data_IF_038219312405
#
_entry.id   IF_038219312405
#
_cell.length_a   1.000
_cell.length_b   1.000
_cell.length_c   1.000
_cell.angle_alpha   90.00
_cell.angle_beta   90.00
_cell.angle_gamma   90.00
#
_symmetry.space_group_name_H-M   'P 1'
#
loop_
_entity.id
_entity.type
_entity.pdbx_description
1 polymer ?
#
# COMPACT_ATOMS: atom_id res chain seq x y z
N UNK A 1 18.78 -16.66 -2.97
CA UNK A 1 18.66 -16.35 -2.09
C UNK A 1 17.55 -14.71 -1.66
N UNK A 2 16.29 -15.20 -1.47
CA UNK A 2 14.77 -14.12 -1.83
C UNK A 2 15.22 -12.91 -1.08
N UNK A 3 15.03 -11.92 -1.85
CA UNK A 3 15.33 -10.96 -1.16
C UNK A 3 14.29 -10.11 -0.61
N UNK A 4 14.42 -9.03 0.42
CA UNK A 4 13.69 -8.81 1.45
C UNK A 4 13.08 -7.04 0.73
N UNK A 5 11.58 -6.74 0.64
CA UNK A 5 11.11 -5.72 -0.27
C UNK A 5 10.73 -4.51 0.46
N UNK A 6 10.22 -3.64 0.08
CA UNK A 6 9.47 -2.82 0.70
C UNK A 6 8.91 -1.92 -0.65
N UNK A 7 7.31 -2.29 -0.12
CA UNK A 7 6.47 -1.67 -1.85
C UNK A 7 6.39 -0.13 -1.37
N UNK A 8 6.77 0.56 -2.46
CA UNK A 8 6.06 2.14 -2.36
C UNK A 8 4.71 2.30 -3.49
N UNK A 9 3.66 2.21 -3.10
CA UNK A 9 2.27 2.46 -4.08
C UNK A 9 2.08 4.33 -3.61
N UNK A 10 2.82 5.00 -4.64
CA UNK A 10 2.37 6.52 -4.94
C UNK A 10 1.15 7.20 -5.33
N UNK A 11 0.95 8.16 -5.22
CA UNK A 11 -0.60 8.89 -6.19
C UNK A 11 -0.05 10.44 -6.49
N UNK A 12 0.26 11.28 -7.26
CA UNK A 12 -0.36 12.36 -7.22
C UNK A 12 -1.33 13.16 -6.41
N UNK A 13 -0.94 13.99 -5.78
CA UNK A 13 -1.84 14.91 -4.74
C UNK A 13 -1.42 16.24 -4.64
N UNK A 14 -2.00 17.06 -4.60
CA UNK A 14 -0.91 18.64 -5.05
C UNK A 14 0.22 18.95 -3.53
N UNK A 15 0.17 18.54 -2.52
CA UNK A 15 1.14 18.68 -1.39
C UNK A 15 2.08 17.46 -1.91
N UNK A 16 1.75 16.34 -2.47
CA UNK A 16 3.24 15.28 -2.93
C UNK A 16 4.38 15.74 -3.45
N UNK A 17 3.82 16.42 -4.57
CA UNK A 17 4.66 16.93 -5.10
C UNK A 17 5.78 17.48 -4.84
N UNK A 18 5.80 18.36 -3.45
CA UNK A 18 6.52 19.11 -3.38
C UNK A 18 7.40 18.24 -1.66
N UNK A 19 6.89 17.15 -1.90
CA UNK A 19 7.41 15.91 -0.53
C UNK A 19 8.37 14.77 -1.28
N UNK A 20 8.44 14.87 -2.34
CA UNK A 20 8.92 13.42 -3.08
C UNK A 20 10.53 13.37 -2.45
N UNK A 21 11.51 13.75 -1.67
CA UNK A 21 12.40 14.17 -0.40
C UNK A 21 11.90 12.76 0.59
N UNK A 22 11.05 13.59 0.72
CA UNK A 22 10.38 12.37 2.65
C UNK A 22 10.42 10.86 1.74
N UNK A 23 9.70 10.49 0.39
CA UNK A 23 9.48 8.87 -0.17
C UNK A 23 10.66 8.76 -0.04
N UNK A 24 11.23 9.75 -0.62
CA UNK A 24 12.96 8.91 -1.01
C UNK A 24 13.33 8.75 0.05
N UNK A 25 13.79 9.34 0.92
CA UNK A 25 14.47 9.13 2.47
C UNK A 25 13.67 7.58 2.60
N UNK A 26 12.76 8.18 2.84
CA UNK A 26 12.16 6.64 3.72
C UNK A 26 12.81 5.45 2.72
N UNK A 27 12.40 5.44 1.43
CA UNK A 27 12.77 4.23 0.91
C UNK A 27 14.56 4.08 1.24
N UNK A 28 15.00 5.03 0.95
CA UNK A 28 16.19 4.69 1.49
C UNK A 28 16.87 4.11 3.00
N UNK A 29 15.93 4.88 3.84
CA UNK A 29 16.06 4.37 5.32
C UNK A 29 15.65 2.74 5.23
N UNK A 30 14.62 2.60 4.70
CA UNK A 30 14.19 1.01 4.12
C UNK A 30 15.42 -0.08 3.73
N UNK A 31 15.99 0.46 3.07
CA UNK A 31 16.88 -0.48 2.40
C UNK A 31 18.53 -0.09 3.89
N UNK A 32 18.76 1.04 4.22
CA UNK A 32 20.08 1.25 4.86
C UNK A 32 19.63 0.59 6.05
N UNK A 33 18.32 0.30 6.81
CA UNK A 33 18.13 -0.18 8.07
C UNK A 33 17.76 -1.64 8.32
N UNK A 34 17.06 -2.22 7.37
CA UNK A 34 16.43 -2.97 7.16
C UNK A 34 16.47 -3.99 5.93
N UNK A 35 17.69 -3.64 5.16
CA UNK A 35 18.37 -4.20 4.01
C UNK A 35 17.00 -4.65 2.97
N UNK A 36 15.77 -3.88 3.10
CA UNK A 36 14.87 -3.73 2.05
C UNK A 36 15.24 -3.00 0.73
N UNK A 37 14.90 -3.36 -0.35
CA UNK A 37 15.26 -2.85 -1.49
C UNK A 37 14.01 -2.55 -2.09
N UNK A 38 13.69 -1.19 -1.80
CA UNK A 38 12.47 -0.16 -2.48
C UNK A 38 12.23 -0.66 -3.58
N UNK A 39 10.66 -0.91 -3.51
CA UNK A 39 9.41 -1.86 -5.22
C UNK A 39 8.49 -1.24 -5.30
N UNK A 40 8.47 0.04 -6.24
CA UNK A 40 7.77 0.25 -7.17
C UNK A 40 6.70 0.10 -7.21
N UNK A 41 5.03 0.57 -7.33
CA UNK A 41 4.53 0.13 -8.23
C UNK A 41 3.29 0.63 -8.13
N UNK A 42 2.79 0.58 -9.43
CA UNK A 42 1.73 1.48 -10.27
C UNK A 42 0.31 0.90 -10.35
N UNK A 43 -0.93 1.02 -9.45
CA UNK A 43 -2.15 0.83 -9.12
C UNK A 43 -2.64 1.32 -10.40
N UNK A 44 -2.54 3.05 -10.46
CA UNK A 44 -2.82 3.51 -11.67
C UNK A 44 -1.88 4.19 -12.54
N UNK A 45 -1.50 3.58 -13.69
CA UNK A 45 -0.33 3.74 -14.25
C UNK A 45 -0.59 5.14 -15.32
N UNK A 46 -1.27 5.50 -15.64
CA UNK A 46 -1.28 6.97 -16.15
C UNK A 46 -1.19 8.23 -15.05
N UNK A 47 -2.12 7.87 -13.82
CA UNK A 47 -1.63 8.49 -13.33
C UNK A 47 -0.10 8.55 -12.13
N UNK A 48 -0.03 7.44 -11.80
CA UNK A 48 1.12 7.39 -10.86
C UNK A 48 2.30 7.41 -11.18
N UNK A 49 2.50 6.57 -12.54
CA UNK A 49 3.79 6.96 -13.08
C UNK A 49 5.24 8.41 -13.21
N UNK A 50 4.73 9.34 -13.15
CA UNK A 50 5.22 10.58 -12.90
C UNK A 50 5.76 10.96 -12.05
N UNK A 51 4.82 10.74 -10.63
CA UNK A 51 5.74 10.69 -9.49
C UNK A 51 6.21 9.89 -9.17
N UNK A 52 5.91 8.32 -9.26
CA UNK A 52 6.99 7.21 -9.12
C UNK A 52 8.36 7.41 -9.84
N UNK A 53 8.08 7.86 -10.76
CA UNK A 53 9.57 8.22 -11.12
C UNK A 53 10.53 9.33 -10.72
N UNK A 54 10.15 10.42 -10.35
CA UNK A 54 10.16 11.47 -9.75
C UNK A 54 11.29 11.08 -8.45
N UNK A 55 10.53 10.29 -7.45
CA UNK A 55 10.93 9.70 -6.31
C UNK A 55 11.94 8.43 -6.68
N UNK A 56 11.65 7.30 -7.55
CA UNK A 56 12.93 6.62 -7.74
C UNK A 56 14.09 7.50 -8.55
N UNK A 57 14.34 8.95 -8.94
CA UNK A 57 15.53 9.14 -9.29
C UNK A 57 15.94 9.99 -8.38
N UNK A 58 15.51 10.21 -7.19
CA UNK A 58 16.06 10.46 -5.96
C UNK A 58 16.60 9.65 -4.77
N UNK A 59 16.85 8.40 -5.50
CA UNK A 59 17.27 7.30 -4.41
C UNK A 59 18.24 6.49 -5.09
N UNK A 60 19.41 6.80 -4.50
CA UNK A 60 20.52 6.16 -5.00
C UNK A 60 20.53 4.74 -4.62
N UNK A 61 19.91 3.93 -3.71
CA UNK A 61 19.90 2.32 -3.39
C UNK A 61 19.45 1.55 -4.62
N UNK A 62 20.09 0.49 -4.64
CA UNK A 62 19.09 -0.75 -5.54
C UNK A 62 17.48 -0.71 -5.56
N UNK A 63 17.09 -0.45 -6.29
CA UNK A 63 15.71 -0.60 -6.70
C UNK A 63 14.65 -0.89 -8.28
N UNK A 64 13.44 -1.55 -7.65
CA UNK A 64 12.75 -2.02 -8.75
C UNK A 64 11.39 -1.23 -8.88
N UNK A 65 11.30 -0.84 -10.78
CA UNK A 65 9.52 -0.31 -10.50
C UNK A 65 9.16 -1.70 -11.28
N UNK A 66 8.16 -1.98 -11.19
CA UNK A 66 7.46 -2.95 -11.43
C UNK A 66 6.68 -2.42 -12.94
N UNK A 67 6.28 -3.62 -13.80
CA UNK A 67 5.51 -2.91 -15.09
C UNK A 67 4.48 -2.89 -14.40
N UNK A 68 3.10 -2.53 -14.78
CA UNK A 68 1.91 -2.42 -14.67
C UNK A 68 0.91 -3.60 -14.30
N UNK A 69 -0.07 -4.85 -13.18
CA UNK A 69 0.07 -5.51 -12.91
C UNK A 69 -2.01 -5.28 -12.77
N UNK A 70 -2.88 -5.68 -13.45
CA UNK A 70 -4.27 -5.53 -13.09
C UNK A 70 -4.68 -6.77 -12.84
N UNK A 71 -3.95 -7.77 -12.50
CA UNK A 71 -4.84 -9.39 -12.41
C UNK A 71 -4.61 -9.37 -10.20
N UNK A 72 -5.51 -9.30 -9.68
CA UNK A 72 -6.23 -9.35 -8.01
C UNK A 72 -5.01 -10.12 -7.76
N UNK A 73 -5.45 -11.12 -8.53
CA UNK A 73 -4.37 -12.31 -7.62
C UNK A 73 -2.86 -12.46 -7.75
N UNK A 74 -2.63 -12.31 -8.22
CA UNK A 74 -1.06 -11.41 -9.02
C UNK A 74 -0.12 -10.58 -7.91
N UNK A 75 -1.32 -9.70 -7.50
CA UNK A 75 -1.05 -8.26 -6.49
C UNK A 75 -1.20 -8.88 -5.49
N UNK A 76 -2.10 -9.71 -4.81
CA UNK A 76 -1.99 -10.30 -3.68
C UNK A 76 -0.56 -11.32 -3.28
N UNK A 77 -0.07 -11.78 -4.65
CA UNK A 77 0.90 -12.87 -4.45
C UNK A 77 2.50 -11.60 -4.09
N UNK A 78 2.21 -10.81 -5.04
CA UNK A 78 2.99 -9.58 -5.04
C UNK A 78 3.65 -8.95 -3.87
N UNK A 79 2.26 -8.81 -3.12
CA UNK A 79 2.04 -8.35 -1.40
C UNK A 79 2.56 -9.41 -0.36
N UNK A 80 2.50 -10.13 -0.23
CA UNK A 80 2.62 -11.24 0.47
C UNK A 80 4.40 -11.38 0.27
N UNK A 81 5.17 -11.47 -0.50
CA UNK A 81 6.51 -11.28 -0.77
C UNK A 81 6.95 -10.21 -0.10
N UNK A 82 6.12 -8.97 0.30
CA UNK A 82 6.86 -7.55 0.97
C UNK A 82 7.10 -7.72 1.99
N UNK A 83 7.93 -7.32 2.63
CA UNK A 83 8.33 -7.26 4.61
C UNK A 83 7.60 -5.76 4.85
N UNK A 84 7.28 -5.16 3.83
CA UNK A 84 6.45 -3.81 4.30
C UNK A 84 6.13 -3.00 3.01
N UNK A 85 4.82 -2.59 3.26
CA UNK A 85 4.09 -2.02 2.51
C UNK A 85 3.85 -0.34 2.51
N UNK A 86 4.30 0.45 2.15
CA UNK A 86 4.15 1.93 2.11
C UNK A 86 3.42 2.81 1.40
N UNK A 87 2.25 3.42 1.34
CA UNK A 87 1.03 3.81 0.56
C UNK A 87 0.17 4.48 0.82
N UNK A 88 0.33 5.64 -0.19
CA UNK A 88 -1.58 6.63 -0.38
C UNK A 88 -2.45 5.58 -1.25
N UNK A 89 -1.95 4.91 -1.52
CA UNK A 89 -3.06 4.32 -2.31
C UNK A 89 -3.78 3.21 -1.60
N UNK A 90 -5.63 3.25 -0.90
CA UNK A 90 -5.96 2.13 -0.24
C UNK A 90 -5.59 0.98 -0.45
N UNK A 91 -6.34 0.98 -1.48
CA UNK A 91 -6.40 -0.93 -2.64
C UNK A 91 -4.80 -1.52 -2.23
N UNK A 92 -3.84 -0.51 -2.38
CA UNK A 92 -2.67 -1.53 -1.35
C UNK A 92 -2.14 -1.51 -0.37
N UNK A 93 -2.69 -0.98 0.82
CA UNK A 93 -2.58 -1.08 2.21
C UNK A 93 -3.55 -1.74 2.48
N UNK A 94 -5.18 -2.33 2.05
CA UNK A 94 -5.95 -3.50 1.85
C UNK A 94 -5.53 -4.82 1.44
N UNK A 95 -4.79 -4.51 0.65
CA UNK A 95 -3.94 -6.02 -0.38
C UNK A 95 -3.00 -6.55 0.51
N UNK A 96 -2.32 -5.25 0.99
CA UNK A 96 -0.39 -5.99 1.78
C UNK A 96 -1.38 -6.21 3.37
N UNK A 97 -2.26 -5.31 4.27
CA UNK A 97 -2.72 -5.92 5.27
C UNK A 97 -3.72 -7.26 5.30
N UNK A 98 -4.53 -7.86 4.50
CA UNK A 98 -5.03 -9.07 4.33
C UNK A 98 -4.29 -10.03 3.56
N UNK A 99 -3.16 -9.78 2.85
CA UNK A 99 -1.71 -10.85 3.34
C UNK A 99 -0.92 -11.12 4.71
N UNK A 100 -1.05 -9.92 5.86
CA UNK A 100 -0.72 -9.88 7.30
C UNK A 100 0.64 -9.39 7.00
N UNK A 101 1.36 -8.59 5.67
CA UNK A 101 1.74 -7.28 5.47
C UNK A 101 1.69 -6.68 6.23
N UNK A 102 3.01 -5.90 7.35
CA UNK A 102 2.83 -4.23 7.67
C UNK A 102 2.70 -3.04 7.26
N UNK A 103 1.82 -2.29 7.28
CA UNK A 103 1.42 -1.30 6.60
C UNK A 103 1.91 0.11 6.86
N UNK A 104 2.77 0.95 6.11
CA UNK A 104 2.47 2.44 6.51
C UNK A 104 1.78 3.56 5.39
N UNK A 105 0.60 3.86 6.32
CA UNK A 105 -0.15 5.11 5.56
C UNK A 105 0.30 6.04 5.34
N UNK A 106 -0.10 6.90 4.10
CA UNK A 106 0.25 8.24 4.36
C UNK A 106 -1.19 9.23 3.23
N UNK A 107 -2.00 9.50 4.36
CA UNK A 107 -3.18 9.45 4.13
C UNK A 107 -3.68 11.23 3.48
N UNK A 108 -4.29 11.27 2.17
CA UNK A 108 -4.98 12.40 1.71
C UNK A 108 -6.11 12.62 1.31
N UNK A 109 -6.81 11.46 2.02
CA UNK A 109 -8.24 11.06 2.01
C UNK A 109 -8.74 10.75 3.06
N UNK A 110 -9.67 10.65 3.95
CA UNK A 110 -10.25 10.05 5.24
C UNK A 110 -10.06 8.59 5.20
N UNK A 111 -10.26 7.84 4.15
CA UNK A 111 -10.55 6.32 3.79
C UNK A 111 -9.13 5.79 4.00
N UNK A 112 -7.96 6.32 3.63
CA UNK A 112 -6.87 5.97 4.57
C UNK A 112 -6.82 6.08 5.90
N UNK A 113 -6.50 7.25 6.61
CA UNK A 113 -6.53 6.97 7.52
C UNK A 113 -7.67 6.35 8.62
N UNK A 114 -8.95 6.18 8.01
CA UNK A 114 -9.85 5.44 8.82
C UNK A 114 -9.41 3.74 8.49
N UNK A 115 -8.98 3.53 7.20
CA UNK A 115 -8.51 1.99 6.91
C UNK A 115 -7.11 2.04 7.63
N UNK A 116 -6.95 2.59 8.08
CA UNK A 116 -5.44 2.15 9.18
C UNK A 116 -5.93 2.34 10.85
N UNK A 117 -6.91 3.18 11.03
CA UNK A 117 -7.53 3.12 12.54
C UNK A 117 -8.39 1.84 12.49
N UNK A 118 -9.30 1.48 11.56
CA UNK A 118 -9.86 0.22 11.80
C UNK A 118 -8.80 -0.80 11.90
N UNK A 119 -7.49 -0.93 11.03
CA UNK A 119 -6.58 -1.99 11.67
C UNK A 119 -5.85 -1.89 13.01
N UNK A 120 -6.19 -0.92 13.84
CA UNK A 120 -5.54 -0.37 15.17
C UNK A 120 -4.01 0.22 14.81
N UNK A 121 -4.30 0.53 13.48
CA UNK A 121 -2.34 1.12 13.09
C UNK A 121 -2.18 2.45 12.91
N UNK A 122 -1.38 3.19 14.21
CA UNK A 122 -0.69 4.18 14.15
C UNK A 122 0.43 4.21 13.12
N UNK A 123 0.58 4.02 12.26
CA UNK A 123 1.58 3.65 11.39
C UNK A 123 1.40 4.94 9.48
N UNK A 124 0.93 5.69 10.42
CA UNK A 124 0.08 7.05 9.12
C UNK A 124 0.83 7.72 9.50
N UNK A 125 0.94 8.82 8.64
CA UNK A 125 0.58 10.65 8.32
C UNK A 125 -0.10 10.89 7.56
N UNK A 126 -0.19 12.00 7.39
CA UNK A 126 -0.96 12.80 6.85
C UNK A 126 -0.26 13.46 5.82
N UNK A 127 -0.96 13.75 4.54
CA UNK A 127 0.12 13.98 3.13
C UNK A 127 0.41 15.24 3.57
N UNK A 128 -0.03 16.45 4.21
CA UNK A 128 0.22 17.43 4.86
C UNK A 128 1.42 17.71 5.69
N UNK A 129 1.94 16.88 6.61
CA UNK A 129 2.86 16.78 7.21
C UNK A 129 3.73 15.97 7.24
N UNK A 130 3.78 14.94 5.95
CA UNK A 130 4.90 14.06 5.25
C UNK A 130 5.91 14.40 5.46
N UNK A 131 6.89 13.70 6.23
CA UNK A 131 8.47 14.56 5.98
C UNK A 131 9.09 12.72 6.22
N UNK A 132 10.75 12.26 5.85
CA UNK A 132 11.37 11.73 5.84
C UNK A 132 11.35 11.26 7.12
N UNK A 133 11.35 11.79 8.17
CA UNK A 133 12.06 11.71 9.98
C UNK A 133 10.45 10.95 9.86
N UNK A 134 9.10 11.36 9.91
CA UNK A 134 7.55 10.74 10.36
C UNK A 134 7.98 9.42 9.15
N UNK A 135 8.08 9.54 8.28
CA UNK A 135 7.67 8.18 7.28
C UNK A 135 9.17 7.31 7.93
N UNK A 136 9.83 7.31 8.39
CA UNK A 136 11.29 6.33 8.93
C UNK A 136 10.17 5.93 10.70
N UNK A 137 9.94 7.18 11.30
CA UNK A 137 9.01 6.55 12.66
C UNK A 137 7.92 5.67 11.80
N UNK A 138 7.21 6.09 10.90
CA UNK A 138 6.21 5.43 10.82
C UNK A 138 6.53 3.62 10.53
N UNK A 139 7.61 3.56 9.85
CA UNK A 139 8.49 2.45 9.51
C UNK A 139 9.12 1.57 10.78
N UNK A 140 9.69 2.41 11.47
CA UNK A 140 9.61 1.32 13.07
C UNK A 140 8.83 0.90 13.81
N UNK A 141 7.91 1.91 13.45
CA UNK A 141 6.30 1.55 14.34
C UNK A 141 5.59 0.29 13.86
N UNK A 142 5.89 0.09 12.34
CA UNK A 142 5.28 -1.16 11.52
C UNK A 142 6.50 -2.30 11.88
N UNK A 143 7.51 -2.44 11.65
CA UNK A 143 8.63 -3.32 11.44
C UNK A 143 8.37 -3.87 13.52
N UNK A 144 8.11 -2.97 14.09
CA UNK A 144 8.09 -3.75 15.25
C UNK A 144 6.49 -4.22 16.38
N UNK A 145 5.57 -3.57 15.55
CA UNK A 145 4.43 -3.51 16.27
C UNK A 145 3.86 -4.87 14.99
N UNK A 146 4.62 -5.31 14.72
CA UNK A 146 4.33 -7.01 13.18
C UNK A 146 2.48 -6.51 12.94
N UNK A 147 2.51 -7.63 12.62
CA UNK A 147 1.14 -7.16 11.92
C UNK A 147 -0.15 -6.67 12.72
N UNK A 148 -0.79 -5.81 11.61
CA UNK A 148 -2.40 -6.03 12.48
C UNK A 148 -2.50 -7.84 13.13
N UNK A 149 -2.94 -7.45 13.94
CA UNK A 149 -3.81 -8.75 14.70
C UNK A 149 -4.38 -9.86 14.07
N UNK A 150 -3.64 -10.57 14.01
CA UNK A 150 -4.39 -12.40 13.05
C UNK A 150 -5.58 -12.53 12.80
N UNK A 151 -6.43 -11.80 14.22
CA UNK A 151 -7.71 -11.50 14.20
C UNK A 151 -8.40 -10.58 13.43
N UNK A 152 -7.50 -9.35 13.20
CA UNK A 152 -7.90 -8.39 12.35
C UNK A 152 -8.18 -9.02 11.05
N UNK A 153 -6.75 -9.31 10.21
CA UNK A 153 -6.72 -9.68 9.11
C UNK A 153 -8.05 -11.01 8.85
N UNK A 154 -8.10 -11.60 9.69
CA UNK A 154 -9.28 -12.85 9.70
C UNK A 154 -10.33 -11.79 9.69
N UNK A 155 -11.18 -10.81 9.89
CA UNK A 155 -12.34 -10.15 9.67
C UNK A 155 -12.46 -9.21 8.48
N UNK A 156 -10.94 -8.80 8.27
CA UNK A 156 -10.92 -8.33 6.42
C UNK A 156 -11.72 -9.26 5.76
N UNK A 157 -10.67 -10.63 5.83
CA UNK A 157 -11.11 -12.04 5.03
C UNK A 157 -12.67 -11.91 4.85
N UNK A 158 -12.94 -12.29 5.97
CA UNK A 158 -14.53 -12.60 6.37
C UNK A 158 -15.22 -11.81 5.44
N UNK A 159 -14.99 -10.38 5.96
CA UNK A 159 -15.75 -9.17 5.26
C UNK A 159 -15.69 -9.20 3.83
N UNK A 160 -14.37 -9.45 2.90
CA UNK A 160 -14.24 -9.16 1.96
C UNK A 160 -15.21 -10.89 0.91
N UNK A 161 -15.16 -11.59 1.67
CA UNK A 161 -16.16 -12.89 1.16
C UNK A 161 -17.32 -12.64 1.26
N UNK A 162 -17.98 -12.44 2.57
CA UNK A 162 -19.38 -11.53 2.81
C UNK A 162 -20.22 -10.78 1.83
N UNK A 163 -19.03 -9.50 1.15
CA UNK A 163 -19.41 -8.87 0.41
C UNK A 163 -19.58 -9.44 -1.40
N UNK A 164 -18.38 -10.51 -1.28
CA UNK A 164 -18.42 -11.78 -2.89
C UNK A 164 -19.61 -12.09 -2.68
N UNK A 165 -20.06 -12.58 -1.44
CA UNK A 165 -21.41 -13.84 -1.58
C UNK A 165 -22.50 -12.76 -1.52
N UNK A 166 -22.42 -11.71 -1.07
CA UNK A 166 -23.72 -10.90 -1.32
C UNK A 166 -23.94 -10.04 -2.77
N UNK A 167 -22.27 -10.21 -3.42
CA UNK A 167 -22.69 -9.42 -5.14
C UNK A 167 -22.99 -10.70 -5.69
N UNK A 168 -22.56 -11.90 -5.58
CA UNK A 168 -22.92 -13.63 -6.33
C UNK A 168 -24.09 -13.73 -6.17
N UNK A 169 -25.00 -13.55 -5.06
CA UNK A 169 -26.21 -13.63 -4.70
C UNK A 169 -26.98 -12.66 -5.50
N UNK A 170 -26.97 -11.35 -5.25
CA UNK A 170 -27.67 -10.23 -5.94
C UNK A 170 -27.50 -10.80 -7.57
N UNK A 171 -26.48 -10.67 -7.95
CA UNK A 171 -26.37 -11.55 -9.20
C UNK A 171 -26.90 -12.51 -10.31
N UNK A 172 -27.49 -13.40 -9.25
CA UNK A 172 -28.52 -14.74 -9.17
C UNK A 172 -29.24 -14.33 -9.22
N UNK A 173 -30.06 -13.63 -8.56
CA UNK A 173 -31.90 -12.73 -8.34
C UNK A 173 -31.38 -11.55 -9.11
N UNK A 174 -31.02 -10.49 -9.70
CA UNK A 174 -31.42 -10.11 -11.00
C UNK A 174 -32.29 -10.91 -12.49
N UNK A 175 -33.65 -10.37 -12.29
CA UNK A 175 -34.11 -10.57 -13.39
C UNK A 175 -33.66 -10.29 -14.46
N UNK A 176 -33.53 -11.41 -15.52
CA UNK A 176 -33.20 -10.95 -17.27
C UNK A 176 -33.59 -10.18 -17.36
N UNK A 177 -33.42 -8.68 -17.10
CA UNK A 177 -34.27 -7.59 -18.08
C UNK A 177 -33.36 -7.81 -19.46
N UNK A 178 -34.42 -8.20 -20.36
CA UNK A 178 -33.89 -8.55 -21.56
C UNK A 178 -33.61 -7.54 -22.61
N UNK A 179 -32.34 -7.53 -23.05
CA UNK A 179 -31.48 -6.55 -23.70
C UNK A 179 -32.38 -6.97 -25.33
N UNK A 180 -33.53 -6.11 -25.62
CA UNK A 180 -34.40 -5.95 -26.90
C UNK A 180 -33.53 -5.09 -27.69
#
# INVERSE_FOLDING_TARGET
>A
EGGTYCLFALRPWGPVKHRLEAFAAAAEYGWNTYGMTPVFFLLEPDKDREITQAVAERISCPKLLLPPVADGGVICALMRDMRMVVSMRLHALIFAAGQGVPVVGVSYDPKVSGFMDYLGQANYVSVEEVTGSALCQCMDRAATSGLAEAETVGRLRDLAKQNGDFAWRFLQEAPEQGLS
#
